data_IF_055153303793
#
_entry.id   IF_055153303793
#
_cell.length_a   1.000
_cell.length_b   1.000
_cell.length_c   1.000
_cell.angle_alpha   90.00
_cell.angle_beta   90.00
_cell.angle_gamma   90.00
#
_symmetry.space_group_name_H-M   'P 1'
#
loop_
_entity.id
_entity.type
_entity.pdbx_description
1 polymer ?
#
# COMPACT_ATOMS: atom_id res chain seq x y z
N UNK A 1 1.21 -13.48 4.34
CA UNK A 1 0.73 -12.48 4.16
C UNK A 1 -0.21 -12.63 2.38
N UNK A 2 -1.70 -12.49 2.93
CA UNK A 2 -2.59 -13.15 1.78
C UNK A 2 -3.05 -11.59 0.78
N UNK A 3 -3.19 -12.12 -0.17
CA UNK A 3 -3.05 -10.88 -1.06
C UNK A 3 -4.54 -11.15 -1.78
N UNK A 4 -5.24 -10.29 -2.49
CA UNK A 4 -6.50 -10.51 -3.19
C UNK A 4 -7.22 -9.37 -3.73
N UNK A 5 -8.04 -9.49 -4.65
CA UNK A 5 -8.78 -8.76 -5.16
C UNK A 5 -10.20 -8.77 -4.82
N UNK A 6 -10.72 -7.79 -4.21
CA UNK A 6 -12.64 -8.43 -3.66
C UNK A 6 -13.29 -7.63 -5.22
N UNK A 7 -14.56 -7.87 -4.80
CA UNK A 7 -15.76 -7.32 -5.99
C UNK A 7 -15.49 -6.58 -6.60
N UNK A 8 -15.03 -5.15 -5.30
CA UNK A 8 -15.39 -3.94 -5.98
C UNK A 8 -13.61 -3.20 -6.77
N UNK A 9 -13.17 -4.54 -6.73
CA UNK A 9 -11.79 -4.64 -7.67
C UNK A 9 -10.15 -3.74 -6.78
N UNK A 10 -10.98 -3.46 -5.47
CA UNK A 10 -9.76 -3.53 -4.49
C UNK A 10 -8.76 -4.27 -4.48
N UNK A 11 -7.65 -3.80 -4.23
CA UNK A 11 -6.43 -4.63 -3.51
C UNK A 11 -6.75 -4.69 -2.11
N UNK A 12 -6.59 -6.05 -1.51
CA UNK A 12 -6.07 -6.53 -0.10
C UNK A 12 -5.43 -6.99 0.62
N UNK A 13 -5.04 -6.33 1.34
CA UNK A 13 -3.68 -7.51 1.71
C UNK A 13 -3.63 -7.38 3.16
N UNK A 14 -3.22 -8.80 3.71
CA UNK A 14 -3.66 -8.88 4.79
C UNK A 14 -2.69 -9.58 5.52
N UNK A 15 -1.72 -8.55 6.65
CA UNK A 15 -0.91 -9.35 7.72
C UNK A 15 -1.16 -9.45 9.06
N UNK A 16 -0.93 -10.28 9.74
CA UNK A 16 -1.18 -10.87 10.75
C UNK A 16 -2.40 -11.51 11.64
N UNK A 17 -2.06 -12.29 12.47
CA UNK A 17 -2.78 -13.35 12.77
C UNK A 17 -4.90 -13.37 12.74
N UNK A 18 -5.31 -13.96 12.08
CA UNK A 18 -6.90 -13.55 11.66
C UNK A 18 -7.85 -13.24 12.95
N UNK A 19 -7.53 -13.79 14.37
CA UNK A 19 -7.55 -13.96 15.51
C UNK A 19 -7.04 -12.92 16.15
N UNK A 20 -6.52 -11.45 15.37
CA UNK A 20 -5.95 -10.75 16.54
C UNK A 20 -7.12 -9.58 17.16
N UNK A 21 -7.24 -9.24 18.35
CA UNK A 21 -7.81 -8.33 18.55
C UNK A 21 -8.37 -7.16 18.55
N UNK A 22 -7.11 -6.72 17.84
CA UNK A 22 -7.09 -5.25 17.29
C UNK A 22 -6.91 -5.63 15.69
N UNK A 23 -7.85 -4.91 15.03
CA UNK A 23 -7.80 -4.89 13.12
C UNK A 23 -7.38 -3.06 13.15
N UNK A 24 -5.83 -3.41 12.09
CA UNK A 24 -5.87 -2.17 11.92
C UNK A 24 -6.04 -1.69 10.56
N UNK A 25 -6.08 -1.26 9.95
CA UNK A 25 -6.45 -1.36 8.59
C UNK A 25 -6.08 0.65 7.83
N UNK A 26 -4.94 0.10 6.49
CA UNK A 26 -4.15 0.99 6.26
C UNK A 26 -4.86 1.12 4.75
N UNK A 27 -5.48 2.19 4.71
CA UNK A 27 -6.74 2.69 3.29
C UNK A 27 -5.71 3.46 2.77
N UNK A 28 -6.05 3.48 1.35
CA UNK A 28 -5.42 4.46 0.45
C UNK A 28 -6.17 3.75 -0.72
N UNK A 29 -5.78 4.64 -2.44
CA UNK A 29 -6.27 4.65 -3.35
C UNK A 29 -5.55 3.74 -4.17
N UNK A 30 -5.90 3.37 -5.78
CA UNK A 30 -4.92 3.38 -6.67
C UNK A 30 -5.15 3.79 -7.93
N UNK A 31 -6.75 4.44 -8.04
CA UNK A 31 -6.95 5.18 -9.16
C UNK A 31 -6.06 6.90 -9.01
N UNK A 32 -6.49 6.91 -10.22
CA UNK A 32 -5.51 8.49 -10.36
C UNK A 32 -6.21 9.55 -11.41
N UNK A 33 -6.22 10.69 -11.44
CA UNK A 33 -6.84 11.58 -12.66
C UNK A 33 -6.29 11.68 -13.46
N UNK A 34 -6.60 11.70 -14.80
CA UNK A 34 -6.26 11.29 -16.23
C UNK A 34 -4.87 12.27 -16.47
N UNK A 35 -4.23 11.89 -17.87
CA UNK A 35 -3.00 12.53 -17.87
C UNK A 35 -1.70 11.67 -17.62
N UNK A 36 -1.04 11.56 -18.73
CA UNK A 36 0.31 11.00 -18.82
C UNK A 36 1.31 11.75 -18.63
N UNK A 37 1.79 11.83 -17.00
CA UNK A 37 3.32 12.42 -16.62
C UNK A 37 4.47 11.11 -16.89
N UNK A 38 5.18 11.72 -17.98
CA UNK A 38 6.55 10.78 -17.47
C UNK A 38 7.24 10.49 -16.70
N UNK A 39 6.96 8.53 -16.39
CA UNK A 39 7.81 8.62 -15.54
C UNK A 39 8.91 8.41 -15.47
N UNK A 40 10.06 9.11 -14.43
CA UNK A 40 11.24 9.18 -14.30
C UNK A 40 11.96 9.80 -12.85
N UNK A 41 13.01 9.27 -13.06
CA UNK A 41 13.57 9.54 -11.20
C UNK A 41 14.65 11.10 -11.92
N UNK A 42 15.16 12.26 -11.64
CA UNK A 42 16.02 12.95 -11.35
C UNK A 42 16.15 13.70 -10.09
N UNK A 43 17.71 13.63 -10.43
CA UNK A 43 18.13 14.71 -8.89
C UNK A 43 17.45 13.70 -7.65
N UNK A 44 17.26 12.38 -7.86
CA UNK A 44 17.06 11.92 -6.45
C UNK A 44 15.23 12.12 -6.15
N UNK A 45 14.74 12.83 -7.33
CA UNK A 45 12.95 12.79 -7.15
C UNK A 45 12.84 11.75 -8.09
N UNK A 46 11.26 11.23 -7.17
CA UNK A 46 10.63 10.16 -8.48
C UNK A 46 9.48 10.86 -9.21
N UNK A 47 9.39 11.00 -10.16
CA UNK A 47 7.96 11.73 -10.83
C UNK A 47 6.96 10.94 -11.31
N UNK A 48 5.85 11.08 -11.46
CA UNK A 48 4.87 10.31 -12.45
C UNK A 48 3.53 10.63 -11.45
N UNK A 49 2.26 10.30 -12.43
CA UNK A 49 0.88 10.58 -11.44
C UNK A 49 0.95 9.39 -10.44
N UNK A 50 0.38 9.58 -9.54
CA UNK A 50 0.21 9.42 -8.32
C UNK A 50 1.45 8.69 -7.22
N UNK A 51 2.56 9.96 -7.43
CA UNK A 51 3.69 9.57 -6.72
C UNK A 51 3.67 9.96 -5.63
N UNK A 52 2.49 11.46 -5.52
CA UNK A 52 1.85 11.55 -4.01
C UNK A 52 0.63 11.76 -3.93
N UNK A 53 -0.11 11.16 -5.19
CA UNK A 53 -1.53 10.83 -4.73
C UNK A 53 -1.96 9.99 -4.95
N UNK A 54 -2.59 8.60 -4.97
CA UNK A 54 -1.68 8.45 -3.14
C UNK A 54 -0.95 6.96 -4.13
N UNK A 55 -0.59 6.77 -4.87
CA UNK A 55 0.34 5.61 -5.33
C UNK A 55 1.20 5.88 -4.10
N UNK A 56 2.33 6.74 -3.71
CA UNK A 56 3.16 6.79 -2.93
C UNK A 56 2.89 6.50 -1.36
N UNK A 57 2.12 6.95 -1.26
CA UNK A 57 1.41 6.69 0.53
C UNK A 57 1.05 5.75 0.47
N UNK A 58 0.00 4.39 -0.85
CA UNK A 58 -0.17 3.32 -0.57
C UNK A 58 1.35 2.59 -0.69
N UNK A 59 2.13 2.83 -1.40
CA UNK A 59 3.23 2.23 -1.02
C UNK A 59 4.10 1.76 0.01
N UNK A 60 4.16 3.18 0.52
CA UNK A 60 4.63 2.99 1.83
C UNK A 60 4.29 2.28 2.81
N UNK A 61 2.71 2.37 3.08
CA UNK A 61 2.01 1.16 3.88
C UNK A 61 1.96 -0.10 3.66
N UNK A 62 1.82 -0.13 2.66
CA UNK A 62 2.56 -1.59 2.12
C UNK A 62 4.06 -2.45 2.21
N UNK A 63 4.57 -1.02 2.04
CA UNK A 63 6.40 -1.54 2.62
C UNK A 63 6.50 -1.85 4.03
N UNK A 64 5.38 -1.02 4.65
CA UNK A 64 5.56 -1.18 6.26
C UNK A 64 5.21 -2.34 6.78
N UNK A 65 4.11 -2.59 6.31
CA UNK A 65 3.12 -3.70 6.93
C UNK A 65 4.32 -5.00 6.59
N UNK A 66 4.36 -5.08 5.67
CA UNK A 66 5.67 -6.06 5.08
C UNK A 66 6.62 -6.43 5.47
N UNK A 67 7.39 -5.46 6.37
CA UNK A 67 8.71 -5.96 7.33
C UNK A 67 7.99 -5.33 8.66
N UNK A 68 6.69 -5.25 8.78
CA UNK A 68 6.12 -5.72 10.65
C UNK A 68 6.47 -7.23 10.90
N UNK A 69 7.95 -7.62 12.05
CA UNK A 69 7.74 -8.85 12.50
C UNK A 69 6.69 -9.14 13.50
N UNK A 70 6.13 -10.63 13.49
CA UNK A 70 5.35 -10.98 14.38
C UNK A 70 6.34 -10.51 15.75
N UNK A 71 5.83 -9.66 17.07
CA UNK A 71 6.08 -10.05 18.37
C UNK A 71 6.32 -11.53 18.38
N UNK A 72 7.27 -12.50 18.97
CA UNK A 72 7.32 -13.44 19.21
C UNK A 72 6.53 -13.20 21.49
N UNK A 73 5.41 -14.06 20.82
CA UNK A 73 4.68 -13.76 22.19
C UNK A 73 5.05 -15.34 23.55
N UNK A 74 5.73 -14.35 24.34
CA UNK A 74 6.53 -14.76 25.56
C UNK A 74 5.49 -15.35 26.35
#
# INVERSE_FOLDING_TARGET
MAAEIDEAGNALAHRGPADAPVHIMLLGHIDTVPGDIPVRIAGGVLHGRGSVDAKGPLAAMLCRAARTCRRASG
#
